data_IF_152159443014
#
_entry.id   IF_152159443014
#
_cell.length_a   1.000
_cell.length_b   1.000
_cell.length_c   1.000
_cell.angle_alpha   90.00
_cell.angle_beta   90.00
_cell.angle_gamma   90.00
#
_symmetry.space_group_name_H-M   'P 1'
#
loop_
_entity.id
_entity.type
_entity.pdbx_description
1 polymer ?
#
# COMPACT_ATOMS: atom_id res chain seq x y z
N UNK A 1 16.72 20.29 1.12
CA UNK A 1 16.69 18.61 1.92
C UNK A 1 15.29 18.45 1.90
N UNK A 2 14.37 17.95 0.92
CA UNK A 2 13.05 18.02 0.53
C UNK A 2 12.45 16.66 1.35
N UNK A 3 11.02 16.74 1.68
CA UNK A 3 10.36 15.47 1.85
C UNK A 3 10.10 14.45 1.57
N UNK A 4 11.01 13.54 0.48
CA UNK A 4 11.22 12.64 0.15
C UNK A 4 11.91 11.83 1.20
N UNK A 5 12.40 12.16 2.38
CA UNK A 5 13.35 11.08 3.23
C UNK A 5 12.10 10.70 4.34
N UNK A 6 11.15 11.67 4.39
CA UNK A 6 10.17 11.51 5.45
C UNK A 6 9.31 10.65 4.97
N UNK A 7 8.62 10.76 3.77
CA UNK A 7 7.72 10.31 3.08
C UNK A 7 8.08 8.44 3.00
N UNK A 8 9.65 7.95 2.86
CA UNK A 8 9.34 6.74 3.25
C UNK A 8 10.10 5.71 4.48
N UNK A 9 10.59 7.18 5.49
CA UNK A 9 10.22 6.48 7.33
C UNK A 9 8.87 6.23 7.47
N UNK A 10 7.94 6.86 7.19
CA UNK A 10 6.33 6.47 7.39
C UNK A 10 5.16 5.35 6.69
N UNK A 11 6.05 5.04 5.94
CA UNK A 11 5.46 3.48 4.57
C UNK A 11 5.71 2.17 5.11
N UNK A 12 7.20 2.25 5.38
CA UNK A 12 8.41 1.21 5.76
C UNK A 12 7.83 0.44 6.70
N UNK A 13 7.20 1.00 8.06
CA UNK A 13 6.96 0.43 9.13
C UNK A 13 5.74 -1.04 9.18
N UNK A 14 4.85 -0.04 7.79
CA UNK A 14 3.51 -0.98 7.74
C UNK A 14 3.39 -2.02 6.43
N UNK A 15 3.90 -1.74 5.24
CA UNK A 15 4.06 -2.44 4.29
C UNK A 15 5.02 -3.33 4.12
N UNK A 16 5.35 -4.53 4.81
CA UNK A 16 6.77 -5.59 4.22
C UNK A 16 6.58 -6.28 3.16
N UNK A 17 7.82 -6.36 2.72
CA UNK A 17 7.99 -7.64 1.47
C UNK A 17 9.29 -8.86 2.47
N UNK A 18 8.20 -9.97 2.29
CA UNK A 18 8.98 -10.88 2.57
C UNK A 18 9.10 -12.80 1.98
N UNK A 19 10.46 -13.02 1.22
CA UNK A 19 9.97 -14.05 0.18
C UNK A 19 9.60 -15.04 0.13
N UNK A 20 9.49 -15.32 1.84
CA UNK A 20 8.70 -16.55 2.20
C UNK A 20 7.41 -16.56 2.50
N UNK A 21 6.74 -15.26 2.41
CA UNK A 21 5.57 -14.96 2.29
C UNK A 21 4.69 -14.37 1.36
N UNK A 22 3.39 -15.39 1.07
CA UNK A 22 2.74 -15.11 -0.22
C UNK A 22 3.95 -14.81 -1.61
N UNK A 23 4.85 -15.88 -1.67
CA UNK A 23 5.87 -15.72 -2.96
C UNK A 23 6.76 -14.12 -3.01
N UNK A 24 6.46 -13.80 -2.13
CA UNK A 24 7.69 -12.16 -2.03
C UNK A 24 6.54 -11.06 -2.48
N UNK A 25 5.42 -11.20 -2.15
CA UNK A 25 4.65 -10.12 -2.56
C UNK A 25 4.66 -9.47 -1.62
N UNK A 26 4.20 -8.12 -1.56
CA UNK A 26 4.28 -7.11 -0.51
C UNK A 26 2.94 -6.71 0.17
N UNK A 27 2.76 -6.52 1.25
CA UNK A 27 1.81 -7.21 2.54
C UNK A 27 1.81 -6.64 3.57
N UNK A 28 0.54 -6.15 4.00
CA UNK A 28 0.49 -5.60 5.76
C UNK A 28 1.00 -6.15 6.39
N UNK A 29 1.97 -5.26 7.27
CA UNK A 29 2.55 -5.97 8.69
C UNK A 29 1.72 -6.72 9.52
N UNK A 30 2.00 -8.23 9.83
CA UNK A 30 0.90 -8.96 10.66
C UNK A 30 -0.40 -8.91 10.08
N UNK A 31 -0.60 -8.91 8.47
CA UNK A 31 -1.62 -9.43 7.59
C UNK A 31 -1.34 -10.73 6.76
N UNK A 32 -1.82 -11.51 5.92
CA UNK A 32 -1.82 -12.23 5.49
C UNK A 32 -2.17 -11.44 3.81
N UNK A 33 -2.63 -9.99 4.34
CA UNK A 33 -3.36 -9.14 2.79
C UNK A 33 -2.26 -8.51 1.99
N UNK A 34 -2.40 -8.11 0.69
CA UNK A 34 -1.72 -7.94 0.23
C UNK A 34 -1.89 -6.71 -0.32
N UNK A 35 -0.97 -6.10 -0.67
CA UNK A 35 -0.73 -4.15 -1.30
C UNK A 35 -2.01 -4.50 -2.69
N UNK A 36 -1.22 -5.73 -3.35
CA UNK A 36 -2.30 -5.47 -4.51
C UNK A 36 -4.02 -5.57 -4.36
N UNK A 37 -3.89 -6.47 -3.42
CA UNK A 37 -5.85 -6.21 -2.93
C UNK A 37 -6.06 -5.59 -2.77
N UNK A 38 -5.86 -4.63 -1.60
CA UNK A 38 -6.30 -2.98 -1.09
C UNK A 38 -6.65 -2.36 -2.45
N UNK A 39 -5.16 -2.52 -3.46
CA UNK A 39 -5.18 -1.54 -4.66
C UNK A 39 -6.32 -1.60 -5.77
N UNK A 40 -6.31 -2.99 -5.85
CA UNK A 40 -7.69 -3.53 -6.53
C UNK A 40 -8.90 -3.02 -6.26
N UNK A 41 -8.97 -3.58 -4.69
CA UNK A 41 -10.47 -3.08 -4.32
C UNK A 41 -10.85 -1.62 -4.01
N UNK A 42 -9.72 -0.99 -3.73
CA UNK A 42 -9.97 0.72 -4.43
C UNK A 42 -10.19 1.16 -5.82
N UNK A 43 -9.32 0.24 -6.70
CA UNK A 43 -9.40 0.60 -8.28
C UNK A 43 -11.14 0.14 -8.19
N UNK A 44 -11.61 -0.48 -7.88
CA UNK A 44 -13.26 -1.54 -8.03
C UNK A 44 -14.09 -0.25 -7.39
N UNK A 45 -13.46 0.69 -6.75
CA UNK A 45 -14.50 1.92 -6.00
C UNK A 45 -14.93 1.62 -4.55
N UNK A 46 -14.50 0.42 -4.20
CA UNK A 46 -14.75 0.27 -2.79
C UNK A 46 -14.28 1.48 -1.75
N UNK A 47 -15.24 1.47 -0.76
CA UNK A 47 -15.07 2.70 0.59
C UNK A 47 -13.86 1.97 1.13
N UNK A 48 -12.96 3.15 2.10
CA UNK A 48 -12.16 2.54 2.79
C UNK A 48 -13.06 1.34 3.78
N UNK A 49 -14.35 1.54 4.56
CA UNK A 49 -14.74 1.30 5.34
C UNK A 49 -15.50 -0.50 4.95
N UNK A 50 -15.55 -0.71 3.73
CA UNK A 50 -16.14 -1.47 3.07
C UNK A 50 -14.84 -2.64 3.13
N UNK A 51 -13.80 -1.94 2.55
CA UNK A 51 -12.32 -3.08 2.55
C UNK A 51 -12.17 -3.28 4.12
N UNK A 52 -11.85 -2.44 5.19
CA UNK A 52 -12.08 -2.79 6.45
C UNK A 52 -12.91 -3.60 7.26
N UNK A 53 -14.30 -4.09 6.39
CA UNK A 53 -14.94 -5.05 6.88
C UNK A 53 -14.88 -5.96 6.24
N UNK A 54 -14.36 -6.10 4.99
CA UNK A 54 -13.88 -7.76 4.06
C UNK A 54 -12.25 -7.87 4.74
N UNK A 55 -11.32 -6.83 5.44
CA UNK A 55 -10.18 -7.56 5.83
C UNK A 55 -10.37 -6.23 7.34
N UNK A 56 -10.97 -7.30 8.76
CA UNK A 56 -10.90 -6.72 9.87
C UNK A 56 -9.47 -6.58 10.68
N UNK A 57 -8.32 -7.18 9.56
CA UNK A 57 -6.93 -7.51 10.37
C UNK A 57 -6.18 -5.86 9.86
N UNK A 58 -6.77 -5.28 8.77
CA UNK A 58 -6.54 -3.96 8.51
C UNK A 58 -6.66 -2.68 9.48
N UNK A 59 -6.20 -1.86 9.84
CA UNK A 59 -6.37 -0.04 9.56
C UNK A 59 -6.57 0.73 8.87
N UNK A 60 -7.27 1.70 9.08
CA UNK A 60 -7.42 2.75 8.26
C UNK A 60 -6.25 3.35 7.73
N UNK A 61 -5.10 3.42 8.62
CA UNK A 61 -3.65 3.50 8.19
C UNK A 61 -3.16 2.63 7.47
N UNK A 62 -3.09 1.47 7.21
CA UNK A 62 -3.14 0.70 6.46
C UNK A 62 -3.21 0.85 4.78
N UNK A 63 -4.98 0.86 4.89
CA UNK A 63 -5.44 1.79 3.79
C UNK A 63 -4.75 2.69 3.06
N UNK A 64 -4.16 3.99 3.62
CA UNK A 64 -3.93 5.48 3.74
C UNK A 64 -2.07 5.19 3.24
N UNK A 65 -1.29 4.13 4.05
CA UNK A 65 0.07 3.59 3.32
C UNK A 65 -0.48 2.98 2.10
N UNK A 66 -1.14 2.37 1.35
CA UNK A 66 -1.12 1.77 0.10
C UNK A 66 -1.35 2.84 -0.86
N UNK A 67 -2.74 3.49 -0.79
CA UNK A 67 -2.44 5.15 -1.57
C UNK A 67 -1.28 5.69 -1.87
N UNK A 68 -0.64 5.95 -0.72
CA UNK A 68 0.50 6.91 -1.13
C UNK A 68 1.63 5.76 -1.39
N UNK A 69 1.93 4.27 -1.23
CA UNK A 69 2.60 3.99 -2.32
C UNK A 69 2.45 3.77 -3.49
N UNK A 70 1.36 3.88 -3.74
CA UNK A 70 0.81 4.27 -5.17
C UNK A 70 1.21 5.02 -6.00
N UNK A 71 0.64 6.29 -4.66
CA UNK A 71 0.83 7.95 -4.91
C UNK A 71 2.03 7.89 -5.82
N UNK A 72 3.33 7.13 -4.70
CA UNK A 72 5.10 7.77 -5.40
C UNK A 72 4.84 6.89 -6.10
N UNK A 73 4.77 5.91 -6.66
CA UNK A 73 4.95 4.87 -7.55
C UNK A 73 4.59 5.45 -8.88
N UNK A 74 3.56 6.09 -8.69
CA UNK A 74 3.03 6.53 -10.05
C UNK A 74 3.54 7.98 -10.73
N UNK A 75 4.30 8.42 -9.70
CA UNK A 75 5.27 9.51 -9.96
C UNK A 75 6.50 9.20 -10.41
N UNK A 76 6.78 8.61 -9.80
CA UNK A 76 8.29 7.58 -11.00
C UNK A 76 8.00 7.01 -11.99
N UNK A 77 6.46 6.20 -13.06
CA UNK A 77 5.99 6.05 -13.64
C UNK A 77 5.76 6.92 -15.03
N UNK A 78 5.46 8.35 -14.60
CA UNK A 78 4.88 9.58 -15.08
C UNK A 78 5.96 10.38 -16.20
N UNK A 79 6.80 10.22 -16.10
CA UNK A 79 7.88 10.87 -17.28
C UNK A 79 7.11 10.43 -18.77
N UNK A 80 5.93 11.49 -18.34
CA UNK A 80 4.81 11.63 -19.64
C UNK A 80 5.59 12.29 -21.24
N UNK A 81 7.09 12.43 -21.07
CA UNK A 81 7.37 12.61 -21.99
C UNK A 81 8.43 11.67 -22.82
N UNK A 82 8.68 10.15 -22.48
CA UNK A 82 8.80 9.36 -23.17
C UNK A 82 8.46 8.81 -24.48
#
# INVERSE_FOLDING_TARGET
>A
MGKSQEFRAAFGVRIVRDSNICGGEAVFRGTRVTLRTVLASLAAGDSIEEILADFPTLATEDIRAAIAFAAAFAEEGLDLNR
#
